data_IF_643342448144
#
_entry.id   IF_643342448144
#
_cell.length_a   1.000
_cell.length_b   1.000
_cell.length_c   1.000
_cell.angle_alpha   90.00
_cell.angle_beta   90.00
_cell.angle_gamma   90.00
#
_symmetry.space_group_name_H-M   'P 1'
#
loop_
_entity.id
_entity.type
_entity.pdbx_description
1 polymer ?
#
# COMPACT_ATOMS: atom_id res chain seq x y z
N UNK A 1 -3.67 -18.72 9.21
CA UNK A 1 -2.34 -18.47 10.21
C UNK A 1 -3.40 -19.34 11.35
N UNK A 2 -2.86 -20.83 11.65
CA UNK A 2 -3.48 -21.49 12.31
C UNK A 2 -3.08 -21.32 13.78
N UNK A 3 -3.81 -20.71 14.84
CA UNK A 3 -3.41 -20.72 16.42
C UNK A 3 -2.74 -21.18 16.84
N UNK A 4 -2.35 -22.39 16.83
CA UNK A 4 -1.03 -22.91 17.10
C UNK A 4 -0.01 -22.55 16.80
N UNK A 5 0.27 -22.08 15.92
CA UNK A 5 1.45 -21.61 14.98
C UNK A 5 2.05 -20.27 15.85
N UNK A 6 0.32 -19.26 15.78
CA UNK A 6 1.05 -18.36 16.52
C UNK A 6 1.65 -18.35 18.09
N UNK A 7 0.92 -19.82 18.31
CA UNK A 7 0.95 -19.78 19.99
C UNK A 7 2.67 -20.23 20.46
N UNK A 8 2.88 -21.59 18.98
CA UNK A 8 4.62 -21.57 18.99
C UNK A 8 5.39 -20.36 18.97
N UNK A 9 4.51 -19.43 18.02
CA UNK A 9 5.95 -18.34 17.86
C UNK A 9 5.96 -17.67 18.88
N UNK A 10 5.10 -17.16 19.86
CA UNK A 10 4.96 -16.22 20.71
C UNK A 10 5.98 -17.10 21.83
N UNK A 11 5.36 -18.12 22.17
CA UNK A 11 6.46 -19.19 22.76
C UNK A 11 7.81 -18.83 23.05
N UNK A 12 8.20 -19.56 21.60
CA UNK A 12 9.37 -19.20 21.08
C UNK A 12 10.32 -17.48 21.14
N UNK A 13 9.56 -17.09 21.02
CA UNK A 13 10.20 -15.45 20.98
C UNK A 13 10.23 -15.28 22.30
N UNK A 14 9.24 -15.53 23.05
CA UNK A 14 9.49 -15.38 25.09
C UNK A 14 10.62 -16.10 25.20
N UNK A 15 10.35 -17.44 24.97
CA UNK A 15 12.21 -17.75 25.39
C UNK A 15 13.05 -17.14 24.86
N UNK A 16 13.01 -16.65 22.93
CA UNK A 16 14.51 -16.01 22.62
C UNK A 16 14.37 -14.76 23.74
N UNK A 17 13.63 -14.06 24.31
CA UNK A 17 13.72 -12.51 24.80
C UNK A 17 14.72 -13.35 26.20
N UNK A 18 14.34 -14.04 26.48
CA UNK A 18 15.00 -14.55 28.17
C UNK A 18 16.28 -15.02 27.78
N UNK A 19 16.36 -15.93 26.78
CA UNK A 19 18.01 -16.24 26.40
C UNK A 19 19.01 -14.55 26.13
N UNK A 20 18.26 -13.99 25.52
CA UNK A 20 19.21 -12.56 25.16
C UNK A 20 19.08 -11.29 26.27
N UNK A 21 18.42 -11.92 26.99
CA UNK A 21 18.19 -10.38 28.37
C UNK A 21 17.31 -9.34 27.70
N UNK A 22 16.31 -9.80 26.92
CA UNK A 22 15.31 -8.53 26.68
C UNK A 22 13.94 -8.93 27.36
N UNK A 23 14.13 -7.43 28.08
CA UNK A 23 12.85 -7.07 28.98
C UNK A 23 11.16 -7.10 28.04
N UNK A 24 10.15 -7.50 28.63
CA UNK A 24 9.13 -7.07 27.70
C UNK A 24 8.77 -5.63 27.42
N UNK A 25 9.24 -4.81 28.46
CA UNK A 25 9.12 -3.16 28.59
C UNK A 25 10.02 -2.96 27.27
N UNK A 26 11.34 -3.00 27.24
CA UNK A 26 11.67 -3.07 26.30
C UNK A 26 11.75 -3.26 25.00
N UNK A 27 10.98 -4.06 24.59
CA UNK A 27 10.05 -4.22 23.42
C UNK A 27 8.90 -4.12 22.91
N UNK A 28 8.04 -3.66 24.36
CA UNK A 28 6.99 -2.55 24.20
C UNK A 28 7.53 -1.13 23.38
N UNK A 29 8.64 -0.61 24.26
CA UNK A 29 9.10 0.15 24.16
C UNK A 29 9.68 0.36 22.59
N UNK A 30 10.17 -0.57 22.49
CA UNK A 30 10.79 -0.05 20.82
C UNK A 30 9.81 -0.23 19.87
N UNK A 31 8.57 -1.22 19.77
CA UNK A 31 7.01 -1.18 18.96
C UNK A 31 6.80 0.00 19.14
N UNK A 32 6.24 0.99 20.47
CA UNK A 32 6.23 2.26 20.40
C UNK A 32 6.60 3.22 20.13
N UNK A 33 7.77 3.27 19.74
CA UNK A 33 8.85 4.17 18.78
C UNK A 33 8.92 3.96 17.24
N UNK A 34 8.75 2.71 16.83
CA UNK A 34 8.09 2.27 15.69
C UNK A 34 7.31 2.78 15.00
N UNK A 35 5.89 2.67 15.95
CA UNK A 35 4.48 3.15 15.60
C UNK A 35 4.64 4.59 15.63
N UNK A 36 5.47 5.52 16.56
CA UNK A 36 5.25 7.13 16.53
C UNK A 36 6.11 7.36 14.99
N UNK A 37 7.33 6.53 15.07
CA UNK A 37 7.85 6.92 13.60
C UNK A 37 7.36 7.04 12.31
N UNK A 38 6.27 5.67 12.20
CA UNK A 38 5.38 5.04 11.35
C UNK A 38 4.31 6.16 11.49
N UNK A 39 3.94 6.72 12.27
CA UNK A 39 2.51 7.76 12.40
C UNK A 39 3.48 9.39 11.82
N UNK A 40 4.72 9.47 12.25
CA UNK A 40 5.20 10.24 11.69
C UNK A 40 5.21 10.42 10.25
N UNK A 41 5.35 8.94 9.73
CA UNK A 41 5.76 8.97 8.22
C UNK A 41 4.28 9.35 7.35
N UNK A 42 4.49 10.64 7.20
CA UNK A 42 3.45 11.50 6.26
C UNK A 42 2.73 10.55 5.21
N UNK A 43 3.67 9.76 4.41
CA UNK A 43 3.52 9.23 2.79
C UNK A 43 4.35 7.66 3.28
N UNK A 44 3.40 6.60 2.02
CA UNK A 44 4.39 5.34 1.64
C UNK A 44 3.84 5.22 0.93
N UNK A 45 5.06 4.41 -0.22
CA UNK A 45 5.02 3.67 -1.17
C UNK A 45 4.02 2.13 -0.97
N UNK A 46 3.59 2.08 -2.13
CA UNK A 46 3.72 0.25 -2.55
C UNK A 46 4.69 -0.43 -2.17
N UNK A 47 5.42 -0.23 -2.49
CA UNK A 47 6.88 -1.02 -1.70
C UNK A 47 7.69 -1.30 -0.59
N UNK A 48 6.55 -0.15 0.27
CA UNK A 48 6.92 -0.54 1.84
C UNK A 48 7.90 1.14 2.46
N UNK A 49 8.37 1.77 1.45
CA UNK A 49 8.87 3.06 1.44
C UNK A 49 8.05 4.05 2.43
N UNK A 50 8.60 4.66 3.18
CA UNK A 50 8.17 5.78 3.88
C UNK A 50 8.57 7.37 3.77
N UNK A 51 7.98 7.91 3.72
CA UNK A 51 8.22 9.84 4.20
C UNK A 51 7.48 10.54 4.82
N UNK A 52 8.11 11.15 5.75
CA UNK A 52 7.66 12.39 7.00
C UNK A 52 7.41 13.05 6.19
N UNK A 53 7.39 13.60 5.04
CA UNK A 53 7.35 15.20 4.49
C UNK A 53 8.42 15.92 4.86
N UNK A 54 9.47 15.27 5.68
CA UNK A 54 10.40 16.39 6.09
C UNK A 54 11.75 15.68 5.70
N UNK A 55 12.40 16.89 4.78
CA UNK A 55 13.93 16.53 4.05
C UNK A 55 13.57 16.22 2.55
N UNK A 56 14.73 15.57 2.09
CA UNK A 56 14.46 15.94 0.42
C UNK A 56 13.43 14.86 0.32
N UNK A 57 12.39 14.70 -0.61
CA UNK A 57 11.82 13.83 -1.44
C UNK A 57 12.01 13.18 -2.12
N UNK A 58 11.46 11.63 -1.62
CA UNK A 58 12.41 10.51 -2.24
C UNK A 58 12.11 10.30 -3.77
N UNK A 59 12.93 9.16 -4.36
CA UNK A 59 12.61 9.20 -5.71
C UNK A 59 11.27 8.32 -6.11
N UNK A 60 10.63 7.53 -5.34
CA UNK A 60 9.55 6.80 -5.75
C UNK A 60 8.47 7.47 -6.01
N UNK A 61 8.60 8.77 -4.73
CA UNK A 61 7.48 9.88 -4.68
C UNK A 61 7.65 10.82 -5.42
N UNK A 62 8.97 11.48 -6.07
CA UNK A 62 9.26 12.24 -7.59
C UNK A 62 8.61 11.53 -8.83
N UNK A 63 8.81 10.13 -8.78
CA UNK A 63 8.30 9.21 -9.89
C UNK A 63 6.82 9.04 -10.12
N UNK A 64 6.31 8.78 -8.84
CA UNK A 64 4.98 8.70 -8.69
C UNK A 64 4.12 9.79 -9.04
N UNK A 65 4.81 11.05 -8.55
CA UNK A 65 4.07 12.46 -9.08
C UNK A 65 4.07 13.22 -10.52
N UNK A 66 5.59 12.22 -11.14
CA UNK A 66 5.91 12.65 -12.23
C UNK A 66 4.98 11.76 -13.24
N UNK A 67 4.72 10.63 -13.13
CA UNK A 67 3.59 9.77 -13.55
C UNK A 67 1.79 9.97 -13.65
N UNK A 68 1.63 11.63 -12.94
CA UNK A 68 0.60 11.89 -12.72
C UNK A 68 -0.07 10.91 -11.61
N UNK A 69 0.40 10.59 -10.41
CA UNK A 69 -0.42 10.26 -8.91
C UNK A 69 -0.69 11.30 -8.09
N UNK A 70 -1.52 11.47 -7.71
CA UNK A 70 -1.92 12.47 -6.23
C UNK A 70 -0.45 12.39 -5.31
N UNK A 71 -0.16 12.77 -4.37
CA UNK A 71 0.57 12.79 -3.01
C UNK A 71 -0.35 12.02 -2.51
N UNK A 72 -1.56 12.62 -1.99
CA UNK A 72 -2.29 12.29 -1.15
C UNK A 72 -2.76 11.01 -1.59
N UNK A 73 -2.52 9.93 -2.43
CA UNK A 73 -2.52 8.39 -2.82
C UNK A 73 -1.82 7.63 -1.97
N UNK A 74 -0.61 8.35 -1.42
CA UNK A 74 0.27 7.82 -0.76
C UNK A 74 0.33 8.45 0.78
N UNK A 75 -0.64 9.13 1.02
CA UNK A 75 -0.75 9.41 2.38
C UNK A 75 -0.95 8.74 3.17
N UNK A 76 -0.08 7.86 4.52
CA UNK A 76 -0.41 7.24 5.56
C UNK A 76 -1.46 7.85 6.92
N UNK A 77 -1.26 9.16 6.70
CA UNK A 77 -2.71 9.98 7.54
C UNK A 77 -3.94 9.35 6.75
N UNK A 78 -5.01 9.29 7.21
CA UNK A 78 -6.10 9.33 6.39
C UNK A 78 -7.20 10.34 6.43
N UNK A 79 -6.73 11.52 5.31
CA UNK A 79 -8.10 11.90 5.50
C UNK A 79 -9.41 10.98 4.70
N UNK A 80 -10.07 10.97 5.16
CA UNK A 80 -11.36 10.08 4.78
C UNK A 80 -11.11 10.80 3.13
N UNK A 81 -11.82 9.69 2.30
CA UNK A 81 -11.81 9.83 1.02
C UNK A 81 -11.69 11.03 0.05
N UNK A 82 -10.96 11.82 0.49
CA UNK A 82 -10.98 13.02 -0.53
C UNK A 82 -10.69 12.06 -1.85
N UNK A 83 -11.70 12.25 -3.14
CA UNK A 83 -11.65 12.17 -4.47
C UNK A 83 -11.27 10.49 -4.81
N UNK A 84 -11.24 9.48 -4.72
CA UNK A 84 -11.99 8.65 -5.83
C UNK A 84 -12.66 9.76 -6.63
N UNK A 85 -11.88 9.91 -7.96
CA UNK A 85 -13.07 10.58 -9.20
C UNK A 85 -14.00 9.79 -9.32
N UNK A 86 -14.84 10.38 -8.49
CA UNK A 86 -15.86 10.03 -9.17
C UNK A 86 -16.41 9.62 -10.60
N UNK A 87 -15.90 9.00 -11.71
CA UNK A 87 -15.59 8.80 -13.03
C UNK A 87 -17.02 9.21 -13.16
N UNK A 88 -17.75 10.37 -13.66
CA UNK A 88 -19.80 9.53 -13.91
C UNK A 88 -19.39 8.45 -15.00
N UNK A 89 -19.94 7.71 -13.94
CA UNK A 89 -20.03 6.38 -15.22
C UNK A 89 -19.99 6.63 -16.51
N UNK A 90 -19.01 6.47 -17.18
CA UNK A 90 -18.75 6.79 -18.69
C UNK A 90 -19.95 6.18 -19.43
N UNK A 91 -20.83 7.21 -19.59
CA UNK A 91 -22.22 7.12 -20.61
C UNK A 91 -22.21 6.21 -21.67
N UNK A 92 -21.58 5.00 -21.78
CA UNK A 92 -21.45 4.34 -22.90
C UNK A 92 -22.23 4.35 -24.17
N UNK A 93 -23.88 4.79 -23.70
CA UNK A 93 -24.44 4.79 -24.45
C UNK A 93 -24.45 6.29 -25.83
N UNK A 94 -23.22 7.31 -25.31
CA UNK A 94 -22.95 8.19 -26.12
C UNK A 94 -21.58 7.69 -26.71
N UNK A 95 -21.08 6.78 -26.94
CA UNK A 95 -19.82 6.35 -27.44
C UNK A 95 -19.76 6.03 -28.97
N UNK A 96 -19.16 6.65 -29.66
CA UNK A 96 -19.32 6.90 -31.42
C UNK A 96 -19.17 5.25 -31.72
N UNK A 97 -18.21 4.49 -31.47
CA UNK A 97 -18.21 3.46 -31.44
C UNK A 97 -18.94 2.59 -30.74
N UNK A 98 -19.64 2.29 -30.16
CA UNK A 98 -20.90 1.44 -29.21
C UNK A 98 -21.68 0.87 -30.42
N UNK A 99 -21.29 -0.63 -30.78
CA UNK A 99 -22.20 -1.56 -31.49
C UNK A 99 -21.16 -1.49 -33.39
N UNK A 100 -20.14 -0.87 -33.34
CA UNK A 100 -19.47 -0.87 -34.46
C UNK A 100 -18.12 -2.33 -34.43
N UNK A 101 -18.08 -3.18 -35.78
CA UNK A 101 -17.27 -4.25 -35.85
C UNK A 101 -16.06 -4.35 -34.99
N UNK A 102 -15.76 -3.36 -34.91
CA UNK A 102 -14.23 -2.75 -33.63
C UNK A 102 -13.95 -3.54 -32.35
N UNK A 103 -15.51 -3.35 -31.65
CA UNK A 103 -15.45 -3.78 -30.14
C UNK A 103 -15.28 -5.30 -30.16
N UNK A 104 -15.05 -6.16 -30.93
CA UNK A 104 -14.83 -7.69 -30.70
C UNK A 104 -14.05 -8.32 -31.69
N UNK A 105 -12.67 -7.93 -31.88
CA UNK A 105 -11.57 -8.83 -32.19
C UNK A 105 -11.33 -9.67 -31.07
N UNK A 106 -12.30 -11.30 -31.90
CA UNK A 106 -11.67 -12.59 -31.72
C UNK A 106 -10.58 -12.86 -32.88
N UNK A 107 -9.05 -12.76 -31.49
CA UNK A 107 -8.08 -13.41 -32.71
C UNK A 107 -8.72 -15.25 -32.68
N UNK A 108 -9.02 -15.53 -33.84
CA UNK A 108 -9.24 -16.38 -34.07
C UNK A 108 -7.99 -17.36 -35.18
N UNK A 109 -6.75 -17.60 -34.21
CA UNK A 109 -5.34 -17.80 -35.56
C UNK A 109 -6.13 -19.15 -36.23
N UNK A 110 -5.51 -19.28 -37.35
CA UNK A 110 -6.26 -19.84 -38.34
C UNK A 110 -4.73 -21.08 -38.82
N UNK A 111 -5.07 -22.41 -38.16
CA UNK A 111 -4.42 -23.32 -38.50
C UNK A 111 -5.04 -24.24 -39.89
N UNK A 112 -4.26 -24.92 -41.04
CA UNK A 112 -4.60 -25.76 -42.33
C UNK A 112 -5.13 -26.59 -41.75
#
# INVERSE_FOLDING_TARGET
>A
MDERKRDSMVAYLRRRMADVGIELDDLAAAIAEDEIKQKAARYRSATGDTWSGDGEMPQWLKQAISAGQSMEHFAVERPAPAMTETRPKADWSRDPFAGSRLAAVRRSDRHL
#
